data_IF_535334499006
#
_entry.id   IF_535334499006
#
_cell.length_a   1.000
_cell.length_b   1.000
_cell.length_c   1.000
_cell.angle_alpha   90.00
_cell.angle_beta   90.00
_cell.angle_gamma   90.00
#
_symmetry.space_group_name_H-M   'P 1'
#
loop_
_entity.id
_entity.type
_entity.pdbx_description
1 polymer ?
#
# COMPACT_ATOMS: atom_id res chain seq x y z
N UNK A 1 -7.22 -5.51 -7.82
CA UNK A 1 -6.30 -5.66 -9.08
C UNK A 1 -6.97 -7.28 -9.44
N UNK A 2 -6.37 -7.56 -10.49
CA UNK A 2 -6.87 -8.80 -11.27
C UNK A 2 -5.90 -9.58 -10.83
N UNK A 3 -6.23 -11.17 -10.95
CA UNK A 3 -5.47 -12.46 -10.20
C UNK A 3 -4.33 -12.55 -11.35
N UNK A 4 -4.37 -12.02 -12.52
CA UNK A 4 -3.08 -11.85 -13.41
C UNK A 4 -2.28 -10.58 -13.08
N UNK A 5 -2.61 -9.74 -12.70
CA UNK A 5 -2.07 -8.44 -12.07
C UNK A 5 -1.23 -8.98 -10.52
N UNK A 6 -2.12 -10.27 -10.05
CA UNK A 6 -1.81 -10.17 -8.67
C UNK A 6 -0.56 -11.12 -8.94
N UNK A 7 -0.09 -12.04 -10.18
CA UNK A 7 0.84 -13.19 -10.52
C UNK A 7 1.82 -12.19 -10.59
N UNK A 8 1.72 -10.61 -11.59
CA UNK A 8 3.26 -10.41 -11.42
C UNK A 8 3.60 -9.31 -10.51
N UNK A 9 3.03 -8.97 -9.71
CA UNK A 9 3.20 -8.80 -8.24
C UNK A 9 4.45 -9.86 -7.34
N UNK A 10 3.70 -11.36 -7.55
CA UNK A 10 3.83 -11.90 -6.82
C UNK A 10 5.14 -12.62 -6.83
N UNK A 11 5.84 -12.68 -8.11
CA UNK A 11 7.12 -12.86 -8.98
C UNK A 11 7.74 -11.95 -9.05
N UNK A 12 7.66 -10.75 -8.52
CA UNK A 12 8.75 -9.39 -7.92
C UNK A 12 8.82 -9.50 -6.58
N UNK A 13 7.66 -9.84 -5.32
CA UNK A 13 7.85 -9.80 -4.19
C UNK A 13 8.93 -10.59 -3.93
N UNK A 14 9.69 -9.84 -2.65
CA UNK A 14 10.64 -11.14 -1.46
C UNK A 14 9.36 -11.30 0.08
N UNK A 15 9.38 -12.40 0.46
CA UNK A 15 9.19 -12.60 1.63
C UNK A 15 7.63 -13.51 1.70
N UNK A 16 7.03 -13.44 2.57
CA UNK A 16 6.09 -14.38 3.01
C UNK A 16 4.58 -13.45 2.53
N UNK A 17 3.57 -14.03 1.13
CA UNK A 17 2.60 -13.32 1.21
C UNK A 17 1.24 -14.37 1.91
N UNK A 18 0.41 -13.59 2.39
CA UNK A 18 -0.25 -13.90 2.97
C UNK A 18 -1.54 -13.71 2.08
N UNK A 19 -2.56 -14.75 1.69
CA UNK A 19 -3.74 -14.79 0.91
C UNK A 19 -4.96 -15.50 1.98
N UNK A 20 -5.73 -14.19 1.95
CA UNK A 20 -7.19 -14.11 2.95
C UNK A 20 -8.51 -14.54 2.21
N UNK A 21 -9.18 -15.58 2.26
CA UNK A 21 -10.45 -15.45 1.63
C UNK A 21 -11.85 -15.24 2.38
N UNK A 22 -12.68 -14.53 2.05
CA UNK A 22 -14.23 -14.58 2.51
C UNK A 22 -14.67 -15.55 3.20
N UNK A 23 -15.64 -15.16 4.14
CA UNK A 23 -16.98 -16.43 4.25
C UNK A 23 -17.87 -15.96 3.05
N UNK A 24 -18.40 -17.32 3.13
CA UNK A 24 -19.46 -17.75 2.04
C UNK A 24 -20.61 -17.30 2.39
N UNK A 25 -20.63 -16.88 0.84
CA UNK A 25 -22.33 -16.04 1.15
C UNK A 25 -21.98 -14.28 1.58
N UNK A 26 -21.28 -14.17 2.41
CA UNK A 26 -21.05 -12.88 3.25
C UNK A 26 -19.92 -11.94 3.05
N UNK A 27 -18.33 -12.63 2.45
CA UNK A 27 -17.19 -12.56 2.06
C UNK A 27 -16.83 -11.55 3.31
N UNK A 28 -15.35 -11.16 3.44
CA UNK A 28 -15.07 -10.15 4.19
C UNK A 28 -15.72 -8.55 4.67
N UNK A 29 -15.28 -8.68 5.84
CA UNK A 29 -16.23 -6.69 6.01
C UNK A 29 -15.38 -5.89 5.97
N UNK A 30 -15.77 -4.54 5.78
CA UNK A 30 -14.64 -3.33 5.48
C UNK A 30 -13.71 -3.11 6.38
N UNK A 31 -13.78 -3.77 7.86
CA UNK A 31 -12.52 -3.97 9.09
C UNK A 31 -11.69 -4.98 8.56
N UNK A 32 -11.68 -6.21 7.97
CA UNK A 32 -10.89 -6.89 7.46
C UNK A 32 -10.57 -6.64 5.72
N UNK A 33 -11.63 -6.48 5.12
CA UNK A 33 -10.55 -5.55 3.75
C UNK A 33 -9.51 -4.53 4.12
N UNK A 34 -9.85 -3.74 5.10
CA UNK A 34 -8.75 -2.33 5.53
C UNK A 34 -7.41 -2.79 5.82
N UNK A 35 -7.47 -4.02 6.24
CA UNK A 35 -5.68 -4.57 7.27
C UNK A 35 -5.44 -5.29 5.90
N UNK A 36 -5.56 -5.42 4.44
CA UNK A 36 -4.71 -6.20 2.98
C UNK A 36 -4.49 -5.01 2.83
N UNK A 37 -3.00 -5.30 2.13
CA UNK A 37 -2.36 -4.34 1.37
C UNK A 37 -3.26 -3.91 -0.48
N UNK A 38 -3.65 -4.96 -0.72
CA UNK A 38 -3.88 -5.35 -1.82
C UNK A 38 -5.49 -6.54 -1.85
N UNK A 39 -6.51 -5.82 -2.73
CA UNK A 39 -7.78 -6.34 -3.06
C UNK A 39 -7.81 -6.97 -4.01
N UNK A 40 -7.99 -8.45 -4.87
CA UNK A 40 -8.30 -9.29 -5.97
C UNK A 40 -9.49 -9.17 -6.09
N UNK A 41 -9.77 -8.88 -7.18
CA UNK A 41 -11.53 -9.38 -8.01
C UNK A 41 -11.00 -9.95 -8.92
N UNK A 42 -11.59 -11.25 -9.16
CA UNK A 42 -11.65 -12.16 -10.26
C UNK A 42 -12.82 -11.44 -11.46
N UNK A 43 -12.49 -11.59 -12.47
CA UNK A 43 -13.63 -10.96 -13.28
C UNK A 43 -14.82 -12.32 -13.60
N UNK A 44 -15.55 -11.65 -13.52
CA UNK A 44 -16.89 -12.72 -13.50
C UNK A 44 -17.99 -12.31 -14.54
N UNK A 45 -19.25 -12.82 -14.35
CA UNK A 45 -20.46 -12.28 -15.24
C UNK A 45 -20.88 -11.16 -14.57
N UNK A 46 -21.41 -10.23 -15.38
CA UNK A 46 -21.76 -9.17 -15.09
C UNK A 46 -23.39 -8.97 -14.05
N UNK A 47 -23.97 -9.91 -14.67
CA UNK A 47 -25.36 -11.11 -13.99
C UNK A 47 -25.16 -11.37 -13.11
N UNK A 48 -23.85 -12.27 -12.41
CA UNK A 48 -23.41 -12.96 -11.06
C UNK A 48 -22.44 -13.06 -11.14
N UNK A 49 -22.00 -12.29 -10.57
CA UNK A 49 -20.21 -11.77 -9.70
C UNK A 49 -20.30 -12.58 -8.86
N UNK A 50 -20.92 -13.76 -8.30
CA UNK A 50 -20.80 -14.46 -7.21
C UNK A 50 -19.90 -15.87 -7.39
N UNK A 51 -18.55 -16.49 -6.81
CA UNK A 51 -18.09 -17.29 -7.16
C UNK A 51 -18.06 -18.31 -5.84
N UNK A 52 -18.16 -19.78 -6.61
CA UNK A 52 -17.82 -20.90 -5.05
C UNK A 52 -16.46 -20.39 -4.88
N UNK A 53 -16.10 -20.28 -3.45
CA UNK A 53 -14.98 -20.58 -2.58
C UNK A 53 -13.57 -20.96 -2.95
N UNK A 54 -13.95 -22.31 -3.38
CA UNK A 54 -13.14 -23.18 -4.19
C UNK A 54 -12.59 -23.01 -5.51
N UNK A 55 -13.54 -22.24 -6.39
CA UNK A 55 -13.33 -22.17 -7.66
C UNK A 55 -12.38 -20.76 -7.42
N UNK A 56 -13.26 -20.00 -6.73
CA UNK A 56 -12.09 -18.91 -6.68
C UNK A 56 -10.48 -19.25 -6.17
N UNK A 57 -10.74 -19.63 -5.20
CA UNK A 57 -8.71 -20.24 -4.35
C UNK A 57 -8.04 -21.08 -5.68
N UNK A 58 -9.00 -21.93 -6.39
CA UNK A 58 -8.50 -22.75 -7.88
C UNK A 58 -8.18 -21.04 -8.38
N UNK A 59 -8.54 -20.26 -8.90
CA UNK A 59 -8.26 -19.60 -9.79
C UNK A 59 -6.96 -18.47 -9.02
N UNK A 60 -7.18 -18.22 -7.86
CA UNK A 60 -6.13 -16.88 -7.21
C UNK A 60 -4.90 -17.72 -7.21
N UNK A 61 -4.92 -19.11 -6.83
CA UNK A 61 -3.41 -20.21 -6.86
C UNK A 61 -2.98 -20.77 -7.95
N UNK A 62 -3.64 -20.93 -9.22
CA UNK A 62 -3.55 -21.10 -10.26
C UNK A 62 -2.67 -20.20 -11.18
N UNK A 63 -3.09 -18.93 -11.19
CA UNK A 63 -2.42 -17.73 -11.65
C UNK A 63 -0.76 -17.43 -11.53
N UNK A 64 -0.09 -17.72 -10.17
CA UNK A 64 1.03 -17.55 -9.96
C UNK A 64 1.38 -18.93 -10.10
N UNK A 65 1.60 -19.77 -10.15
CA UNK A 65 1.67 -21.18 -10.06
C UNK A 65 2.03 -21.17 -11.95
N UNK A 66 1.13 -20.64 -12.88
CA UNK A 66 1.48 -20.37 -14.55
C UNK A 66 1.78 -19.65 -15.06
N UNK A 67 2.37 -18.62 -14.13
CA UNK A 67 3.38 -17.46 -14.66
C UNK A 67 5.07 -17.78 -14.35
N UNK A 68 5.01 -17.68 -15.88
CA UNK A 68 6.99 -17.42 -15.84
C UNK A 68 7.59 -16.83 -14.98
N UNK A 69 8.46 -16.97 -13.95
CA UNK A 69 9.31 -16.06 -13.16
C UNK A 69 10.15 -15.52 -14.02
N UNK A 70 9.75 -14.43 -14.20
CA UNK A 70 10.86 -13.17 -15.24
C UNK A 70 11.80 -12.89 -13.46
N UNK A 71 13.33 -13.18 -13.80
CA UNK A 71 14.10 -13.17 -12.74
C UNK A 71 14.19 -11.67 -12.02
N UNK A 72 13.58 -11.34 -11.79
CA UNK A 72 13.21 -9.77 -11.19
C UNK A 72 14.86 -9.22 -10.65
N UNK A 73 15.50 -8.54 -11.68
CA UNK A 73 17.10 -8.50 -10.92
C UNK A 73 17.05 -6.94 -9.96
N UNK A 74 15.71 -6.43 -10.04
CA UNK A 74 15.38 -5.26 -8.82
C UNK A 74 14.22 -5.83 -7.99
N UNK A 75 14.54 -5.78 -6.96
CA UNK A 75 12.94 -6.46 -5.36
C UNK A 75 11.89 -5.17 -5.33
N UNK A 76 11.21 -5.91 -5.11
CA UNK A 76 9.94 -4.57 -4.80
C UNK A 76 10.53 -4.24 -3.57
N UNK A 77 9.21 -2.67 -3.18
CA UNK A 77 10.13 -1.55 -2.11
C UNK A 77 9.66 -2.91 -1.03
N UNK A 78 10.03 -2.83 0.11
CA UNK A 78 9.99 -3.17 1.33
C UNK A 78 8.67 -2.62 2.43
N UNK A 79 7.89 -3.25 2.92
CA UNK A 79 7.38 -2.71 3.69
C UNK A 79 7.46 -1.38 4.47
N UNK A 80 8.45 -1.54 5.21
CA UNK A 80 9.77 -0.76 5.31
C UNK A 80 9.43 0.89 5.21
N UNK A 81 9.75 0.49 3.72
CA UNK A 81 9.80 1.69 2.92
C UNK A 81 8.79 2.16 2.53
N UNK A 82 7.70 1.72 2.37
CA UNK A 82 6.18 1.86 1.93
C UNK A 82 5.57 2.47 3.28
N UNK A 83 6.01 2.37 4.35
CA UNK A 83 5.40 2.90 5.61
C UNK A 83 6.19 4.43 5.96
N UNK A 84 7.49 4.22 5.45
CA UNK A 84 8.21 5.54 5.58
C UNK A 84 7.47 6.19 4.73
N UNK A 85 7.53 6.39 3.31
CA UNK A 85 6.70 7.02 2.59
C UNK A 85 5.27 7.52 3.51
N UNK A 86 4.38 6.80 3.61
CA UNK A 86 3.34 6.59 4.15
C UNK A 86 3.56 7.51 5.64
N UNK A 87 4.51 7.91 6.56
CA UNK A 87 4.74 8.55 7.58
C UNK A 87 5.31 9.79 7.35
N UNK A 88 6.03 10.01 6.40
CA UNK A 88 5.97 11.46 5.95
C UNK A 88 4.95 12.36 4.94
N UNK A 89 4.54 11.69 4.54
CA UNK A 89 3.24 12.18 3.84
C UNK A 89 1.93 12.69 4.65
N UNK A 90 1.93 11.94 5.33
CA UNK A 90 1.23 12.15 6.74
C UNK A 90 1.52 13.44 7.58
N UNK A 91 2.74 13.13 8.08
CA UNK A 91 3.72 14.19 8.34
C UNK A 91 3.19 15.54 7.92
N UNK A 92 3.81 15.37 6.86
CA UNK A 92 3.67 16.72 5.89
C UNK A 92 2.20 17.61 5.79
N UNK A 93 0.85 16.60 5.62
CA UNK A 93 -0.38 16.70 5.70
C UNK A 93 -0.81 17.77 6.70
N UNK A 94 -0.14 17.38 8.11
CA UNK A 94 -0.19 18.17 9.32
C UNK A 94 0.42 19.11 9.39
N UNK A 95 1.47 19.42 9.03
CA UNK A 95 2.24 20.50 8.76
C UNK A 95 1.55 21.63 7.75
N UNK A 96 0.91 20.81 6.59
CA UNK A 96 0.25 22.01 6.10
C UNK A 96 -1.29 22.31 6.46
N UNK A 97 -1.40 21.96 7.42
CA UNK A 97 -3.01 22.20 7.98
C UNK A 97 -4.12 21.49 7.12
N UNK A 98 -4.03 20.21 6.70
CA UNK A 98 -4.66 19.56 6.32
C UNK A 98 -5.85 18.74 7.29
N UNK A 99 -7.15 18.99 6.92
CA UNK A 99 -7.91 18.27 8.32
C UNK A 99 -7.76 16.77 8.54
N UNK A 100 -7.94 16.54 9.79
CA UNK A 100 -7.75 14.59 9.98
C UNK A 100 -8.38 13.78 9.08
N UNK A 101 -10.01 14.14 8.66
CA UNK A 101 -10.96 13.18 8.03
C UNK A 101 -10.09 12.93 6.34
N UNK A 102 -9.37 14.34 5.92
CA UNK A 102 -9.05 14.20 4.51
C UNK A 102 -7.25 13.68 4.66
N UNK A 103 -6.74 13.45 5.73
CA UNK A 103 -5.52 13.13 6.01
C UNK A 103 -5.51 11.60 5.96
N UNK A 104 -6.30 10.86 6.72
CA UNK A 104 -6.99 9.12 6.61
C UNK A 104 -7.30 9.22 5.41
N UNK A 105 -8.15 10.09 4.65
CA UNK A 105 -8.72 9.27 2.79
C UNK A 105 -7.34 9.47 2.01
N UNK A 106 -6.63 10.05 2.24
CA UNK A 106 -5.56 10.62 1.62
C UNK A 106 -4.26 9.13 1.76
N UNK A 107 -3.64 9.02 3.43
CA UNK A 107 -3.25 7.82 3.24
C UNK A 107 -3.77 6.97 3.17
N UNK A 108 -4.82 6.32 3.49
CA UNK A 108 -5.58 5.00 2.75
C UNK A 108 -5.60 5.01 1.02
N UNK A 109 -5.88 6.17 0.41
CA UNK A 109 -5.80 6.07 -0.72
C UNK A 109 -4.14 5.78 -1.24
N UNK A 110 -2.65 6.25 -0.80
CA UNK A 110 -1.63 6.30 -1.23
C UNK A 110 -1.26 4.77 -0.88
N UNK A 111 -1.48 4.32 0.79
CA UNK A 111 -1.35 3.03 0.83
C UNK A 111 -1.86 1.85 0.06
N UNK A 112 -3.01 2.31 -0.74
CA UNK A 112 -3.61 1.60 -1.48
C UNK A 112 -2.93 1.42 -2.98
N UNK A 113 -2.34 2.05 -3.76
CA UNK A 113 -1.74 2.52 -4.86
C UNK A 113 -0.21 1.73 -4.29
N UNK A 114 0.49 1.92 -3.16
CA UNK A 114 1.79 1.12 -2.83
C UNK A 114 1.67 -0.33 -3.17
N UNK A 115 0.44 -0.37 -2.59
CA UNK A 115 0.42 -2.15 -2.00
C UNK A 115 -0.26 -2.49 -3.31
N UNK A 116 -0.92 -1.74 -4.58
CA UNK A 116 -1.12 -2.66 -5.72
C UNK A 116 -0.29 -2.44 -7.06
N UNK A 117 0.61 -1.36 -6.54
CA UNK A 117 1.75 -1.05 -7.81
C UNK A 117 3.13 -1.75 -7.43
N UNK A 118 3.40 -2.57 -7.86
CA UNK A 118 5.00 -3.06 -8.30
C UNK A 118 6.04 -2.05 -8.39
N UNK A 119 6.09 -1.15 -7.39
CA UNK A 119 6.98 -0.23 -6.87
C UNK A 119 8.21 -0.84 -6.66
N UNK A 120 9.25 -0.43 -7.81
CA UNK A 120 10.10 -0.90 -7.26
C UNK A 120 11.42 -0.10 -6.07
N UNK A 121 12.39 -1.27 -5.04
CA UNK A 121 12.86 -0.58 -4.16
C UNK A 121 13.43 0.77 -4.37
N UNK A 122 13.99 1.21 -5.45
CA UNK A 122 14.41 2.18 -6.23
C UNK A 122 13.66 3.48 -5.77
N UNK A 123 12.38 3.33 -6.82
CA UNK A 123 11.02 4.16 -6.90
C UNK A 123 10.97 4.55 -5.33
N UNK A 124 10.72 3.93 -4.81
CA UNK A 124 9.89 3.89 -3.34
C UNK A 124 11.24 4.14 -2.44
N UNK A 125 12.31 4.59 -3.01
CA UNK A 125 13.64 5.10 -1.90
C UNK A 125 13.40 6.46 -2.17
N UNK A 126 12.93 6.88 -3.88
CA UNK A 126 13.76 7.87 -3.98
C UNK A 126 12.36 8.97 -3.76
N UNK A 127 10.88 7.76 -3.76
CA UNK A 127 9.67 8.90 -3.22
C UNK A 127 9.61 8.86 -1.55
N UNK A 128 10.81 8.32 -0.89
CA UNK A 128 10.83 8.64 0.62
C UNK A 128 11.83 9.72 0.80
N UNK A 129 12.77 9.71 0.23
CA UNK A 129 13.62 10.82 0.02
C UNK A 129 12.92 11.99 -0.28
N UNK A 130 11.85 12.34 -1.34
CA UNK A 130 11.28 13.37 -1.78
C UNK A 130 10.64 13.67 -0.50
N UNK A 131 9.56 12.89 -0.42
CA UNK A 131 8.77 13.51 1.02
C UNK A 131 9.48 13.56 2.13
N UNK A 132 10.62 13.15 2.63
CA UNK A 132 11.25 14.01 3.76
C UNK A 132 11.59 14.78 3.43
N UNK A 133 12.40 15.20 2.46
CA UNK A 133 12.94 16.53 2.11
C UNK A 133 11.57 17.72 2.24
N UNK A 134 10.61 17.86 1.79
CA UNK A 134 8.97 18.31 1.81
C UNK A 134 8.93 18.57 3.26
N UNK A 135 8.65 17.33 3.88
CA UNK A 135 8.14 17.09 5.17
C UNK A 135 9.38 18.32 6.25
N UNK A 136 10.61 17.97 6.21
CA UNK A 136 11.63 18.87 6.54
C UNK A 136 11.85 20.64 6.47
N UNK A 137 11.45 20.46 5.00
CA UNK A 137 10.93 22.65 4.83
C UNK A 137 9.61 22.72 5.12
N UNK A 138 8.73 22.27 5.37
CA UNK A 138 7.31 22.25 6.22
C UNK A 138 7.62 22.97 7.53
N UNK A 139 8.45 21.93 8.23
CA UNK A 139 8.61 21.71 9.54
C UNK A 139 9.39 22.98 9.94
N UNK A 140 10.32 23.58 9.12
CA UNK A 140 11.67 24.29 9.22
C UNK A 140 11.00 25.89 9.14
N UNK A 141 9.73 26.07 8.08
CA UNK A 141 8.91 27.02 7.75
C UNK A 141 8.23 27.03 8.89
N UNK A 142 7.67 26.73 9.91
CA UNK A 142 6.84 26.32 11.10
C UNK A 142 7.28 26.83 12.26
N UNK A 143 8.76 26.60 12.40
CA UNK A 143 9.70 26.77 13.26
C UNK A 143 10.27 28.23 13.38
N UNK A 144 9.95 29.04 12.17
CA UNK A 144 10.71 30.10 11.83
C UNK A 144 9.72 31.34 11.83
N UNK A 145 8.23 30.68 11.65
CA UNK A 145 7.11 31.49 12.31
C UNK A 145 6.43 31.35 13.85
N UNK A 146 7.72 30.68 14.58
CA UNK A 146 7.22 30.96 16.04
C UNK A 146 6.22 30.05 16.26
N UNK A 147 5.53 28.78 16.16
CA UNK A 147 4.14 27.88 15.56
C UNK A 147 4.72 26.89 16.53
N UNK A 148 6.05 26.53 16.60
CA UNK A 148 6.38 24.53 17.13
C UNK A 148 7.26 24.68 18.22
N UNK A 149 7.41 24.12 19.34
CA UNK A 149 8.51 24.08 20.94
C UNK A 149 8.93 22.80 20.18
N UNK A 150 10.09 22.56 20.61
CA UNK A 150 11.27 21.72 20.03
C UNK A 150 10.93 19.98 20.79
N UNK A 151 9.67 19.85 21.14
CA UNK A 151 9.10 18.72 21.80
C UNK A 151 9.05 17.37 20.83
N UNK A 152 8.94 17.77 19.32
CA UNK A 152 8.54 16.72 18.38
C UNK A 152 10.14 15.97 17.94
N UNK A 153 11.49 16.17 18.31
CA UNK A 153 12.51 15.92 17.59
C UNK A 153 12.59 14.24 17.61
N UNK A 154 12.44 13.78 19.12
CA UNK A 154 12.70 12.54 19.66
C UNK A 154 11.68 11.00 18.77
N UNK A 155 10.87 11.44 17.60
CA UNK A 155 10.27 10.33 17.26
C UNK A 155 10.54 9.78 15.95
N UNK A 156 11.50 10.42 15.76
CA UNK A 156 12.01 10.06 13.97
C UNK A 156 13.26 9.80 13.65
N UNK A 157 14.04 9.21 14.54
CA UNK A 157 15.46 8.47 14.84
C UNK A 157 15.35 7.14 14.43
#
# INVERSE_FOLDING_TARGET
MTPRELSKVLAQQAGTVGTVFGREGTGLNNHELSLCDAIVTIPASKAYQTLNLSHAAAIIFYEPFNSESKNAEEGLATEHVRDTILRYLSYSMTLAGVEDYKRGLTNRAVKNVLGRSAIRRREANLLAGALRRISNAFHESRTSDGSISAGEQSAFR
#
